data_IF_054135579206
#
_entry.id   IF_054135579206
#
_cell.length_a   1.000
_cell.length_b   1.000
_cell.length_c   1.000
_cell.angle_alpha   90.00
_cell.angle_beta   90.00
_cell.angle_gamma   90.00
#
_symmetry.space_group_name_H-M   'P 1'
#
loop_
_entity.id
_entity.type
_entity.pdbx_description
1 polymer ?
#
# COMPACT_ATOMS: atom_id res chain seq x y z
N UNK A 1 -25.92 43.55 36.13
CA UNK A 1 -24.67 42.81 37.49
C UNK A 1 -23.25 42.28 36.64
N UNK A 2 -22.33 42.44 37.70
CA UNK A 2 -21.34 41.95 37.91
C UNK A 2 -20.40 42.03 37.06
N UNK A 3 -19.10 42.75 36.28
CA UNK A 3 -18.12 42.77 35.28
C UNK A 3 -17.02 41.74 36.37
N UNK A 4 -17.04 41.01 36.31
CA UNK A 4 -15.41 40.11 36.85
C UNK A 4 -13.96 39.73 35.43
N UNK A 5 -12.95 39.51 36.07
CA UNK A 5 -11.67 40.09 35.15
C UNK A 5 -11.00 39.24 35.54
N UNK A 6 -9.92 39.01 34.96
CA UNK A 6 -8.71 38.61 35.12
C UNK A 6 -8.60 36.89 34.83
N UNK A 7 -7.52 36.41 33.84
CA UNK A 7 -5.72 35.79 33.75
C UNK A 7 -5.29 34.99 34.57
N UNK A 8 -4.21 34.36 33.90
CA UNK A 8 -3.19 33.42 34.23
C UNK A 8 -3.80 32.01 34.47
N UNK A 9 -3.03 31.12 33.59
CA UNK A 9 -1.38 30.87 33.82
C UNK A 9 -1.08 29.74 32.73
N UNK A 10 -0.24 29.44 31.87
CA UNK A 10 1.26 29.83 32.17
C UNK A 10 1.52 28.27 32.50
N UNK A 11 2.59 28.05 31.36
CA UNK A 11 3.50 26.75 32.00
C UNK A 11 4.56 26.50 30.50
N UNK A 12 5.38 27.22 30.50
CA UNK A 12 6.18 26.27 29.89
C UNK A 12 7.47 25.92 30.73
N UNK A 13 8.12 25.13 29.76
CA UNK A 13 8.97 24.57 30.15
C UNK A 13 10.36 23.38 28.97
N UNK A 14 10.88 24.31 28.72
CA UNK A 14 12.00 23.15 27.47
C UNK A 14 12.66 22.21 28.96
N UNK A 15 13.96 21.53 28.43
CA UNK A 15 14.97 21.61 27.34
C UNK A 15 14.97 19.73 27.36
N UNK A 16 15.93 19.75 26.11
CA UNK A 16 17.14 19.04 26.30
C UNK A 16 17.58 18.39 24.76
N UNK A 17 18.82 19.08 24.34
CA UNK A 17 19.83 18.68 22.88
C UNK A 17 20.69 17.12 23.92
N UNK A 18 20.88 16.50 23.05
CA UNK A 18 22.40 15.82 23.24
C UNK A 18 22.59 15.04 22.33
N UNK A 19 23.55 15.68 21.39
CA UNK A 19 24.09 14.90 20.35
C UNK A 19 25.50 14.09 20.93
N UNK A 20 25.36 12.78 20.87
CA UNK A 20 26.91 11.89 20.65
C UNK A 20 27.12 10.64 20.92
N UNK A 21 27.56 9.99 19.92
CA UNK A 21 28.37 8.74 20.09
C UNK A 21 27.90 7.31 20.39
N UNK A 22 28.30 6.68 19.36
CA UNK A 22 29.34 5.68 19.41
C UNK A 22 29.59 4.74 20.32
N UNK A 23 28.95 2.74 20.39
CA UNK A 23 30.16 2.05 19.99
C UNK A 23 29.67 1.08 21.54
N UNK A 24 29.63 -0.20 20.76
CA UNK A 24 29.86 -1.74 21.19
C UNK A 24 29.44 -2.47 22.46
N UNK A 25 28.10 -3.15 22.32
CA UNK A 25 28.09 -4.80 22.72
C UNK A 25 29.07 -5.03 24.07
N UNK A 26 28.04 -5.65 24.73
CA UNK A 26 28.85 -6.47 25.31
C UNK A 26 27.62 -7.63 25.96
N UNK A 27 27.60 -8.47 25.85
CA UNK A 27 26.43 -9.93 26.47
C UNK A 27 26.65 -9.63 27.86
N UNK A 28 24.51 -10.22 28.59
CA UNK A 28 24.66 -10.69 29.09
C UNK A 28 23.31 -11.64 29.21
N UNK A 29 23.63 -12.96 29.87
CA UNK A 29 22.15 -13.91 29.21
C UNK A 29 21.71 -14.39 30.10
N UNK A 30 20.19 -14.30 30.18
CA UNK A 30 19.54 -15.29 30.44
C UNK A 30 17.74 -14.76 30.69
N UNK A 31 17.20 -15.66 29.30
CA UNK A 31 15.86 -15.88 29.61
C UNK A 31 14.83 -15.70 29.96
N UNK A 32 14.31 -14.84 29.10
CA UNK A 32 12.80 -15.02 29.17
C UNK A 32 12.36 -15.06 27.68
N UNK A 33 11.44 -16.04 27.15
CA UNK A 33 10.47 -16.30 25.77
C UNK A 33 10.07 -15.15 25.09
N UNK A 34 10.66 -14.13 24.49
CA UNK A 34 9.83 -13.60 23.31
C UNK A 34 10.29 -13.31 22.31
N UNK A 35 11.10 -14.37 21.34
CA UNK A 35 11.74 -14.19 20.01
C UNK A 35 10.74 -12.98 19.50
N UNK A 36 11.34 -11.82 18.45
CA UNK A 36 10.58 -10.90 17.79
C UNK A 36 9.81 -12.25 16.76
N UNK A 37 8.82 -12.70 16.57
CA UNK A 37 8.22 -12.68 15.18
C UNK A 37 8.46 -12.13 14.28
N UNK A 38 9.62 -11.93 13.85
CA UNK A 38 9.89 -11.96 12.37
C UNK A 38 8.82 -12.38 11.44
N UNK A 39 7.52 -12.08 11.55
CA UNK A 39 6.88 -12.41 10.74
C UNK A 39 7.26 -13.36 9.12
N UNK A 40 7.92 -13.76 9.02
CA UNK A 40 8.51 -14.61 8.10
C UNK A 40 7.40 -14.78 6.34
N UNK A 41 7.60 -13.45 5.89
CA UNK A 41 7.15 -13.14 4.92
C UNK A 41 6.88 -14.15 3.96
N UNK A 42 6.31 -15.33 3.47
CA UNK A 42 6.24 -16.16 2.80
C UNK A 42 6.11 -15.96 1.36
N UNK A 43 7.28 -15.76 1.02
CA UNK A 43 7.65 -15.42 -0.32
C UNK A 43 7.33 -16.61 -1.35
N UNK A 44 5.75 -17.10 -1.81
CA UNK A 44 5.60 -17.84 -2.49
C UNK A 44 5.75 -17.32 -3.32
N UNK A 45 7.30 -17.48 -4.73
CA UNK A 45 7.71 -16.81 -5.34
C UNK A 45 6.26 -16.88 -6.25
N UNK A 46 5.69 -16.22 -6.95
CA UNK A 46 4.82 -16.19 -7.31
C UNK A 46 5.37 -15.66 -9.18
N UNK A 47 5.60 -16.11 -10.16
CA UNK A 47 6.05 -15.63 -11.23
C UNK A 47 5.33 -14.48 -11.88
N UNK A 48 6.56 -13.90 -12.17
CA UNK A 48 6.25 -12.47 -12.28
C UNK A 48 5.73 -12.25 -13.92
N UNK A 49 4.20 -12.18 -14.42
CA UNK A 49 4.43 -12.21 -15.48
C UNK A 49 4.42 -10.48 -15.43
N UNK A 50 5.25 -9.63 -16.57
CA UNK A 50 5.58 -8.32 -16.84
C UNK A 50 4.29 -8.30 -18.05
N UNK A 51 3.70 -9.38 -18.32
CA UNK A 51 2.48 -8.76 -20.13
C UNK A 51 1.26 -8.41 -19.90
N UNK A 52 0.53 -8.32 -18.00
CA UNK A 52 -0.65 -7.78 -18.10
C UNK A 52 -0.60 -6.13 -17.67
N UNK A 53 -1.95 -5.72 -17.76
CA UNK A 53 -2.25 -3.89 -17.79
C UNK A 53 -1.74 -3.64 -16.43
N UNK A 54 -1.01 -2.06 -17.40
CA UNK A 54 0.04 -1.33 -16.13
C UNK A 54 -1.07 -0.08 -15.93
N UNK A 55 -1.35 0.50 -14.60
CA UNK A 55 -1.96 1.42 -14.60
C UNK A 55 -0.96 2.41 -13.48
N UNK A 56 -0.74 3.74 -13.97
CA UNK A 56 -0.05 4.30 -13.26
C UNK A 56 -0.84 5.78 -12.55
N UNK A 57 -0.09 6.30 -11.81
CA UNK A 57 -1.04 7.15 -10.36
C UNK A 57 -0.44 8.48 -11.20
N UNK A 58 -1.63 9.52 -11.33
CA UNK A 58 -1.36 10.61 -11.91
C UNK A 58 -0.18 11.37 -11.39
N UNK A 59 0.53 10.97 -10.12
CA UNK A 59 1.61 11.86 -9.12
C UNK A 59 2.92 10.99 -9.89
N UNK A 60 2.84 9.52 -10.62
CA UNK A 60 3.84 8.48 -11.35
C UNK A 60 4.12 8.42 -9.73
N UNK A 61 3.74 8.26 -8.53
CA UNK A 61 3.93 7.62 -7.44
C UNK A 61 3.72 6.11 -7.35
N UNK A 62 2.83 5.52 -7.76
CA UNK A 62 2.58 4.38 -7.79
C UNK A 62 2.22 3.79 -9.52
N UNK A 63 2.88 2.20 -9.53
CA UNK A 63 2.95 1.87 -10.78
C UNK A 63 2.45 0.06 -10.39
N UNK A 64 1.12 0.45 -11.01
CA UNK A 64 0.52 -1.82 -10.74
C UNK A 64 0.26 -2.18 -11.77
N UNK A 65 1.24 -3.36 -11.52
CA UNK A 65 0.84 -4.23 -12.81
C UNK A 65 0.08 -5.74 -12.56
N UNK A 66 -1.16 -5.97 -13.26
CA UNK A 66 -1.77 -6.95 -12.97
C UNK A 66 -0.99 -8.03 -13.41
N UNK A 67 -0.79 -8.57 -12.30
CA UNK A 67 0.23 -10.08 -12.93
C UNK A 67 -0.48 -11.51 -13.16
N UNK A 68 -1.92 -11.19 -12.26
CA UNK A 68 -2.65 -12.45 -12.89
C UNK A 68 -3.95 -12.17 -12.29
N UNK A 69 -5.18 -13.11 -13.41
CA UNK A 69 -6.07 -12.80 -12.93
C UNK A 69 -7.10 -12.26 -14.06
N UNK A 70 -5.98 -11.95 -15.51
CA UNK A 70 -6.89 -12.04 -16.87
C UNK A 70 -6.58 -12.62 -17.89
N UNK A 71 -8.28 -12.98 -18.68
CA UNK A 71 -8.43 -14.42 -18.83
C UNK A 71 -8.93 -13.60 -20.59
N UNK A 72 -8.55 -13.91 -21.54
CA UNK A 72 -8.47 -13.54 -23.04
C UNK A 72 -6.84 -12.61 -23.12
N UNK A 73 -6.95 -12.01 -24.77
CA UNK A 73 -6.12 -11.21 -25.14
C UNK A 73 -6.63 -10.31 -25.43
N UNK A 74 -5.53 -9.16 -25.50
CA UNK A 74 -5.83 -7.94 -26.51
C UNK A 74 -7.48 -7.47 -25.91
N UNK A 75 -7.66 -6.48 -27.09
CA UNK A 75 -9.68 -6.24 -26.43
C UNK A 75 -10.21 -6.84 -26.03
N UNK A 76 -9.85 -7.96 -25.51
CA UNK A 76 -11.17 -9.09 -25.14
C UNK A 76 -10.78 -9.49 -23.64
N UNK A 77 -10.01 -9.01 -23.00
CA UNK A 77 -8.79 -9.53 -21.84
C UNK A 77 -10.15 -8.86 -20.76
N UNK A 78 -10.54 -9.92 -19.65
CA UNK A 78 -11.02 -9.54 -18.86
C UNK A 78 -10.54 -10.05 -17.68
N UNK A 79 -10.78 -8.97 -16.39
CA UNK A 79 -10.39 -9.24 -15.27
C UNK A 79 -11.30 -10.79 -14.70
N UNK A 80 -11.06 -11.70 -13.72
CA UNK A 80 -11.41 -12.78 -13.11
C UNK A 80 -11.45 -11.98 -11.77
N UNK A 81 -12.49 -12.58 -10.95
CA UNK A 81 -12.91 -12.90 -9.55
C UNK A 81 -11.83 -12.62 -8.79
N UNK A 82 -10.54 -13.05 -9.10
CA UNK A 82 -9.26 -12.98 -8.16
C UNK A 82 -8.56 -12.90 -9.44
N UNK A 83 -7.71 -10.95 -8.85
CA UNK A 83 -6.68 -10.49 -9.63
C UNK A 83 -5.28 -10.58 -8.72
N UNK A 84 -3.97 -10.80 -9.39
CA UNK A 84 -2.83 -10.43 -8.72
C UNK A 84 -1.72 -9.02 -9.25
N UNK A 85 -1.73 -8.07 -8.06
CA UNK A 85 -1.37 -6.74 -8.86
C UNK A 85 -0.07 -6.74 -8.20
N UNK A 86 1.09 -5.95 -8.89
CA UNK A 86 2.01 -5.94 -8.03
C UNK A 86 2.48 -3.97 -8.25
N UNK A 87 3.16 -3.71 -7.33
CA UNK A 87 3.55 -2.35 -7.53
C UNK A 87 4.83 -2.50 -7.77
N UNK A 88 5.18 -2.15 -9.20
CA UNK A 88 6.47 -2.21 -9.78
C UNK A 88 7.43 -1.01 -8.93
N UNK A 89 6.76 -0.15 -8.37
CA UNK A 89 7.91 0.43 -7.26
C UNK A 89 9.10 0.27 -5.98
N UNK A 90 8.18 -0.80 -5.77
CA UNK A 90 8.46 -1.31 -4.46
C UNK A 90 8.59 -3.16 -4.76
N UNK A 91 8.08 -3.45 -5.53
CA UNK A 91 7.88 -4.58 -5.71
C UNK A 91 6.51 -5.11 -5.01
N UNK A 92 6.10 -4.67 -4.42
CA UNK A 92 5.01 -5.20 -2.91
C UNK A 92 3.53 -6.09 -4.48
N UNK A 93 3.35 -6.98 -3.69
CA UNK A 93 2.27 -7.74 -4.27
C UNK A 93 1.09 -7.86 -3.55
N UNK A 94 -0.21 -7.70 -4.21
CA UNK A 94 -1.54 -7.84 -3.15
C UNK A 94 -2.60 -8.95 -4.14
N UNK A 95 -2.95 -9.92 -3.37
CA UNK A 95 -3.39 -10.69 -4.03
C UNK A 95 -5.24 -10.57 -3.45
N UNK A 96 -6.10 -9.94 -4.22
CA UNK A 96 -7.00 -9.29 -4.05
C UNK A 96 -8.25 -9.86 -4.88
N UNK A 97 -9.28 -9.58 -4.34
CA UNK A 97 -10.83 -10.75 -4.38
C UNK A 97 -12.13 -9.44 -4.74
N UNK A 98 -12.57 -9.74 -5.69
CA UNK A 98 -13.81 -8.98 -6.51
C UNK A 98 -14.41 -8.81 -5.45
N UNK A 99 -15.17 -7.24 -5.04
CA UNK A 99 -16.00 -6.88 -4.16
C UNK A 99 -17.26 -6.49 -5.10
N UNK A 100 -18.52 -7.01 -4.74
CA UNK A 100 -19.53 -6.05 -5.34
C UNK A 100 -19.82 -4.52 -4.76
N UNK A 101 -19.62 -3.86 -6.53
CA UNK A 101 -19.89 -2.58 -6.12
C UNK A 101 -21.15 -2.35 -7.49
N UNK A 102 -21.74 -1.27 -7.11
CA UNK A 102 -22.49 -0.56 -7.91
C UNK A 102 -22.23 -0.41 -9.63
N UNK A 103 -20.83 -0.24 -9.70
CA UNK A 103 -20.26 0.45 -10.68
C UNK A 103 -18.68 0.36 -11.00
N UNK A 104 -17.72 -0.38 -12.02
CA UNK A 104 -16.65 -0.93 -11.89
C UNK A 104 -16.14 -1.87 -10.96
N UNK A 105 -15.04 -2.05 -10.99
CA UNK A 105 -14.93 -3.54 -10.37
C UNK A 105 -13.66 -2.95 -9.07
N UNK A 106 -14.24 -3.54 -8.04
CA UNK A 106 -13.59 -3.25 -6.93
C UNK A 106 -12.74 -4.97 -6.26
N UNK A 107 -11.37 -4.25 -6.41
CA UNK A 107 -10.57 -5.57 -5.94
C UNK A 107 -10.68 -5.32 -4.33
N UNK A 108 -10.13 -5.98 -3.38
CA UNK A 108 -10.02 -6.35 -2.28
C UNK A 108 -9.50 -7.30 -1.38
N UNK A 109 -7.80 -6.78 -0.72
CA UNK A 109 -6.83 -7.60 0.12
C UNK A 109 -7.84 -8.08 1.50
N UNK A 110 -7.05 -9.11 2.14
CA UNK A 110 -6.93 -9.36 3.48
C UNK A 110 -7.06 -8.66 4.47
N UNK A 111 -6.36 -7.53 4.35
CA UNK A 111 -5.24 -6.04 5.08
C UNK A 111 -5.96 -5.15 4.65
N UNK A 112 -8.01 -4.82 3.20
CA UNK A 112 -8.50 -3.84 3.21
C UNK A 112 -7.60 -2.77 2.30
N UNK A 113 -6.54 -3.58 1.98
CA UNK A 113 -6.33 -2.58 0.54
C UNK A 113 -7.35 -2.79 -0.78
N UNK A 114 -7.97 -1.77 -1.54
CA UNK A 114 -8.34 -1.94 -2.61
C UNK A 114 -7.76 -1.04 -3.68
N UNK A 115 -8.12 -1.78 -5.08
CA UNK A 115 -7.83 -1.56 -6.38
C UNK A 115 -9.46 -1.80 -7.31
N UNK A 116 -9.96 -0.15 -7.90
CA UNK A 116 -11.06 -0.29 -8.01
C UNK A 116 -10.88 0.38 -9.26
N UNK A 117 -11.25 -0.62 -10.47
CA UNK A 117 -11.07 -0.28 -11.91
C UNK A 117 -12.77 0.38 -12.37
N UNK A 118 -12.42 1.68 -13.36
CA UNK A 118 -13.91 2.11 -13.94
C UNK A 118 -13.23 2.40 -15.38
N UNK A 119 -13.33 1.74 -16.61
CA UNK A 119 -12.99 1.89 -18.09
C UNK A 119 -11.35 2.19 -17.98
N UNK A 120 -11.01 2.83 -17.96
CA UNK A 120 -9.56 3.43 -18.34
C UNK A 120 -8.81 3.94 -16.92
N UNK A 121 -10.02 4.24 -15.58
CA UNK A 121 -9.57 4.97 -14.62
C UNK A 121 -9.20 3.58 -13.31
N UNK A 122 -8.46 4.41 -12.99
CA UNK A 122 -8.32 3.34 -11.35
C UNK A 122 -7.83 4.02 -9.94
N UNK A 123 -8.60 3.89 -8.94
CA UNK A 123 -8.29 3.91 -7.23
C UNK A 123 -7.58 3.07 -6.79
N UNK A 124 -6.76 3.14 -6.05
CA UNK A 124 -6.29 2.50 -4.65
C UNK A 124 -6.27 2.62 -3.54
N UNK A 125 -6.04 2.20 -2.59
CA UNK A 125 -6.46 2.77 -1.33
C UNK A 125 -6.25 1.92 0.00
N UNK A 126 -6.62 2.68 0.89
CA UNK A 126 -7.25 1.58 2.04
C UNK A 126 -8.08 1.99 3.03
N UNK A 127 -9.26 0.65 3.12
CA UNK A 127 -10.34 1.28 3.90
C UNK A 127 -11.02 2.45 3.42
N UNK A 128 -11.82 3.36 4.03
CA UNK A 128 -11.89 4.54 3.50
C UNK A 128 -10.68 5.94 2.86
N UNK A 129 -9.67 5.10 2.89
CA UNK A 129 -8.89 6.51 2.63
C UNK A 129 -8.47 5.91 0.82
N UNK A 130 -8.44 7.32 0.04
CA UNK A 130 -7.67 6.87 -1.11
C UNK A 130 -6.56 7.18 -1.35
N UNK A 131 -5.56 6.17 -2.03
CA UNK A 131 -4.10 7.11 -1.54
C UNK A 131 -3.45 6.89 -3.16
N UNK A 132 -4.08 6.61 -4.47
CA UNK A 132 -3.65 6.70 -5.51
C UNK A 132 -5.07 6.98 -6.60
N UNK A 133 -4.79 7.73 -7.38
CA UNK A 133 -5.73 7.65 -8.75
C UNK A 133 -4.94 7.80 -9.86
N UNK A 134 -5.09 7.20 -11.08
CA UNK A 134 -4.69 7.43 -12.47
C UNK A 134 -5.49 6.53 -13.78
N UNK A 135 -4.96 6.00 -14.19
CA UNK A 135 -5.11 5.48 -15.62
C UNK A 135 -4.27 4.42 -15.75
N UNK A 136 -4.70 3.79 -16.86
CA UNK A 136 -4.50 2.59 -17.82
C UNK A 136 -3.07 3.64 -18.73
N UNK A 137 -2.38 2.78 -18.47
CA UNK A 137 -1.29 3.25 -19.76
C UNK A 137 -1.00 2.63 -20.56
N UNK A 138 -1.43 3.13 -21.63
CA UNK A 138 -1.02 2.81 -23.39
C UNK A 138 0.55 2.15 -23.67
N UNK A 139 1.66 2.60 -22.94
CA UNK A 139 2.95 1.96 -22.98
C UNK A 139 2.76 0.31 -22.71
N UNK A 140 2.78 -0.49 -24.11
CA UNK A 140 3.18 -1.90 -24.01
C UNK A 140 4.81 -2.06 -23.14
N UNK A 141 4.50 -3.70 -22.31
CA UNK A 141 5.62 -3.78 -21.71
C UNK A 141 6.93 -3.79 -22.76
N UNK A 142 8.16 -3.06 -22.05
CA UNK A 142 9.20 -3.34 -23.23
C UNK A 142 9.67 -4.45 -23.20
N UNK A 143 10.04 -5.02 -24.33
CA UNK A 143 10.21 -6.39 -24.99
C UNK A 143 11.75 -6.52 -24.63
#
# INVERSE_FOLDING_TARGET
MKKVFLIISGLALTICACNSKKEKVDTDTLNTNAAPQVEEKVSTKIPINNEGPLYVSSDNQYRFRIISGVKGEGDSAQFTDNIIIRNENDGRVYDMKLVPTASGDKYEDKEGNYFWTKEDDFMFGKGDNVVAEGKISTQASPH
#
